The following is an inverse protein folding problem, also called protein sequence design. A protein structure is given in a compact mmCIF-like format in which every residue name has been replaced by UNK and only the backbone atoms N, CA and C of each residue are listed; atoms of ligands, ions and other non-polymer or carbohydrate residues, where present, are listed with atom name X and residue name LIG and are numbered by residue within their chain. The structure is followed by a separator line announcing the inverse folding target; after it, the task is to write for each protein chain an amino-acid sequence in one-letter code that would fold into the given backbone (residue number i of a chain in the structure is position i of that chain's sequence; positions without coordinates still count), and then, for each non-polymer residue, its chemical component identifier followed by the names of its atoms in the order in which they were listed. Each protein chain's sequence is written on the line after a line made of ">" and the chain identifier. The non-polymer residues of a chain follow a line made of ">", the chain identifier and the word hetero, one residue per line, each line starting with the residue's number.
data_IF_606438620987
#
_entry.id   IF_606438620987
#
_cell.length_a   1.000
_cell.length_b   1.000
_cell.length_c   1.000
_cell.angle_alpha   90.00
_cell.angle_beta   90.00
_cell.angle_gamma   90.00
#
_symmetry.space_group_name_H-M   'P 1'
#
loop_
_entity.id
_entity.type
_entity.pdbx_description
1 polymer ?
#
# COMPACT_ATOMS: atom_id res chain seq x y z
N UNK A 1 -21.85 30.31 -9.16
CA UNK A 1 -21.03 29.41 -10.17
C UNK A 1 -21.74 28.32 -10.27
N UNK A 2 -22.46 28.13 -11.46
CA UNK A 2 -23.24 26.51 -11.60
C UNK A 2 -22.14 25.65 -12.10
N UNK A 3 -21.41 24.73 -11.18
CA UNK A 3 -20.75 23.33 -11.85
C UNK A 3 -21.51 22.95 -12.41
N UNK A 4 -20.73 22.80 -14.15
CA UNK A 4 -21.48 22.02 -14.61
C UNK A 4 -20.81 20.52 -14.08
N UNK A 5 -22.08 19.84 -14.41
CA UNK A 5 -21.47 18.05 -13.81
C UNK A 5 -20.99 18.06 -14.72
N UNK A 6 -19.97 16.74 -14.48
CA UNK A 6 -18.66 16.44 -15.30
C UNK A 6 -19.90 15.50 -16.78
N UNK A 7 -19.91 15.04 -17.90
CA UNK A 7 -20.15 14.47 -19.40
C UNK A 7 -20.60 12.97 -18.61
N UNK A 8 -22.00 12.29 -19.12
CA UNK A 8 -22.07 10.99 -18.87
C UNK A 8 -20.99 10.06 -19.30
N UNK A 9 -20.30 10.44 -20.03
CA UNK A 9 -18.70 9.61 -20.77
C UNK A 9 -18.13 9.48 -19.71
N UNK A 10 -17.65 10.47 -19.34
CA UNK A 10 -16.45 11.06 -18.14
C UNK A 10 -17.02 9.73 -16.94
N UNK A 11 -18.17 10.04 -16.19
CA UNK A 11 -19.37 8.67 -15.23
C UNK A 11 -19.02 7.48 -15.89
N UNK A 12 -19.05 7.10 -16.89
CA UNK A 12 -19.30 5.82 -17.41
C UNK A 12 -17.61 5.31 -17.47
N UNK A 13 -16.92 6.22 -18.01
CA UNK A 13 -15.76 5.50 -17.92
C UNK A 13 -14.90 5.10 -16.45
N UNK A 14 -14.81 6.05 -15.59
CA UNK A 14 -14.89 5.93 -14.49
C UNK A 14 -15.71 4.71 -13.66
N UNK A 15 -16.80 4.06 -13.73
CA UNK A 15 -17.16 3.26 -13.32
C UNK A 15 -16.57 2.36 -14.48
N UNK A 16 -16.37 2.34 -15.07
CA UNK A 16 -15.96 0.87 -16.11
C UNK A 16 -14.38 0.41 -15.80
N UNK A 17 -13.13 1.84 -15.49
CA UNK A 17 -12.27 1.26 -14.76
C UNK A 17 -11.74 1.01 -13.30
N UNK A 18 -13.03 1.51 -12.65
CA UNK A 18 -13.36 1.18 -11.11
C UNK A 18 -13.52 -0.38 -11.03
N UNK A 19 -14.29 -1.00 -12.20
CA UNK A 19 -14.84 -2.66 -12.58
C UNK A 19 -13.57 -3.23 -13.21
N UNK A 20 -12.75 -2.96 -13.67
CA UNK A 20 -11.32 -3.57 -14.66
C UNK A 20 -12.01 -3.58 -15.68
N UNK A 21 -13.10 -2.95 -16.34
CA UNK A 21 -14.06 -3.12 -17.58
C UNK A 21 -12.85 -2.36 -18.51
N UNK A 22 -11.91 -1.20 -17.98
CA UNK A 22 -10.93 -0.84 -18.89
C UNK A 22 -9.88 -0.27 -18.06
N UNK A 23 -8.45 -0.96 -19.40
CA UNK A 23 -7.20 0.07 -18.64
C UNK A 23 -6.91 0.86 -19.45
N UNK A 24 -6.27 2.11 -18.46
CA UNK A 24 -5.89 2.89 -18.58
C UNK A 24 -4.55 3.52 -18.55
N UNK A 25 -3.83 3.79 -19.17
CA UNK A 25 -2.13 4.38 -18.69
C UNK A 25 -2.71 5.42 -17.56
N UNK A 26 -2.32 4.68 -16.26
CA UNK A 26 -1.89 6.19 -15.21
C UNK A 26 -1.82 7.48 -15.87
N UNK A 27 -0.70 7.67 -17.09
CA UNK A 27 -0.67 9.35 -17.24
C UNK A 27 -1.56 9.35 -19.03
N UNK A 28 -2.73 8.79 -19.28
CA UNK A 28 -3.32 9.01 -20.50
C UNK A 28 -4.03 10.23 -19.98
N UNK A 29 -4.41 10.93 -20.96
CA UNK A 29 -5.26 11.87 -20.93
C UNK A 29 -6.35 11.87 -20.61
N UNK A 30 -6.86 10.35 -21.06
CA UNK A 30 -8.61 9.68 -20.55
C UNK A 30 -8.30 10.14 -18.48
N UNK A 31 -7.19 9.19 -18.52
CA UNK A 31 -6.65 8.81 -16.61
C UNK A 31 -7.38 10.48 -15.87
N UNK A 32 -6.35 10.77 -16.28
CA UNK A 32 -6.41 12.65 -16.27
C UNK A 32 -7.73 13.33 -15.84
N UNK A 33 -8.75 13.18 -17.01
CA UNK A 33 -10.18 13.80 -16.78
C UNK A 33 -10.91 12.73 -16.07
N UNK A 34 -10.46 11.47 -15.98
CA UNK A 34 -10.99 10.99 -14.45
C UNK A 34 -10.86 10.89 -13.47
N UNK A 35 -9.24 11.81 -13.04
CA UNK A 35 -9.10 12.00 -11.62
C UNK A 35 -9.40 13.64 -11.48
N UNK A 36 -9.57 14.34 -12.85
CA UNK A 36 -10.16 15.56 -12.42
C UNK A 36 -11.48 15.14 -11.94
N UNK A 37 -12.29 14.37 -13.00
CA UNK A 37 -13.93 14.13 -12.28
C UNK A 37 -13.99 13.32 -10.76
N UNK A 38 -13.25 12.48 -10.25
CA UNK A 38 -13.56 12.10 -8.73
C UNK A 38 -12.79 13.11 -8.31
N UNK A 39 -11.81 14.45 -8.23
CA UNK A 39 -11.58 15.91 -8.19
C UNK A 39 -13.12 16.32 -7.39
N UNK A 40 -13.38 16.34 -8.05
CA UNK A 40 -15.31 17.35 -8.40
C UNK A 40 -16.08 16.75 -7.61
N UNK A 41 -16.11 15.29 -7.90
CA UNK A 41 -17.04 14.32 -7.10
C UNK A 41 -17.16 14.09 -5.80
N UNK A 42 -15.53 13.96 -5.07
CA UNK A 42 -15.38 13.80 -4.01
C UNK A 42 -15.22 14.87 -3.32
N UNK A 43 -15.47 16.06 -3.65
CA UNK A 43 -15.37 17.65 -2.85
C UNK A 43 -14.15 17.68 -2.88
N UNK A 44 -13.25 17.23 -3.63
CA UNK A 44 -11.44 17.94 -3.12
C UNK A 44 -10.99 18.84 -3.64
N UNK A 45 -11.66 19.63 -4.52
CA UNK A 45 -11.39 20.99 -5.25
C UNK A 45 -11.11 21.98 -4.07
N UNK A 46 -12.42 21.83 -3.06
CA UNK A 46 -11.78 22.81 -1.77
C UNK A 46 -10.76 22.38 -1.15
N UNK A 47 -10.23 21.32 -1.07
CA UNK A 47 -9.07 20.63 -0.16
C UNK A 47 -7.90 21.68 -1.14
N UNK A 48 -7.85 21.15 -2.25
CA UNK A 48 -6.70 21.80 -3.55
C UNK A 48 -6.78 22.91 -3.15
N UNK A 49 -7.89 23.78 -3.21
CA UNK A 49 -7.78 25.19 -2.99
C UNK A 49 -7.17 25.79 -1.62
N UNK A 50 -7.83 24.94 -0.46
CA UNK A 50 -7.22 25.40 0.87
C UNK A 50 -5.41 25.10 0.57
N UNK A 51 -5.03 24.11 0.23
CA UNK A 51 -3.55 23.65 0.08
C UNK A 51 -2.85 24.11 -1.12
N UNK A 52 -3.32 24.52 -2.11
CA UNK A 52 -2.10 25.37 -2.90
C UNK A 52 -2.56 26.70 -3.49
N UNK A 53 -1.67 27.35 -3.61
CA UNK A 53 -1.80 29.07 -4.11
C UNK A 53 -2.21 29.10 -5.20
N UNK A 54 -2.35 28.17 -6.15
CA UNK A 54 -3.11 28.12 -7.62
C UNK A 54 -3.30 27.04 -8.27
N UNK A 55 -4.71 26.86 -7.47
CA UNK A 55 -5.83 25.52 -7.53
C UNK A 55 -5.90 25.13 -8.95
N UNK A 56 -6.63 26.18 -9.94
CA UNK A 56 -6.47 26.43 -11.48
C UNK A 56 -4.96 25.63 -12.02
N UNK A 57 -3.99 26.23 -11.58
CA UNK A 57 -2.60 26.01 -12.29
C UNK A 57 -2.22 24.69 -11.76
N UNK A 58 -2.63 23.54 -11.27
CA UNK A 58 -2.40 22.32 -10.56
C UNK A 58 -3.99 21.78 -11.68
N UNK A 59 -4.71 22.09 -11.57
CA UNK A 59 -5.69 21.51 -12.55
C UNK A 59 -5.15 21.49 -13.98
N UNK A 60 -4.60 22.64 -14.50
CA UNK A 60 -3.84 22.94 -16.22
C UNK A 60 -2.85 21.92 -15.74
N UNK A 61 -2.04 21.78 -14.70
CA UNK A 61 -0.81 20.76 -14.76
C UNK A 61 -1.24 18.96 -15.32
N UNK A 62 -2.34 19.13 -14.56
CA UNK A 62 -2.97 17.49 -14.09
C UNK A 62 -3.63 17.24 -15.61
N UNK A 63 -4.03 18.12 -16.43
CA UNK A 63 -4.81 17.92 -17.71
C UNK A 63 -3.51 18.03 -18.82
N UNK A 64 -2.86 18.58 -18.85
CA UNK A 64 -1.13 19.14 -19.54
C UNK A 64 -0.55 17.71 -19.37
N UNK A 65 -0.52 16.64 -18.34
CA UNK A 65 0.43 15.95 -18.02
C UNK A 65 2.01 16.29 -17.23
N UNK A 66 2.04 17.76 -16.88
CA UNK A 66 2.82 17.70 -16.09
C UNK A 66 3.37 17.96 -14.76
N UNK A 67 1.98 17.25 -14.33
CA UNK A 67 2.09 16.16 -12.96
C UNK A 67 2.97 17.33 -11.56
N UNK A 68 3.20 18.77 -11.75
CA UNK A 68 3.89 19.29 -10.76
C UNK A 68 2.50 19.93 -10.17
N UNK A 69 2.59 20.19 -9.02
CA UNK A 69 2.08 21.17 -7.78
C UNK A 69 2.37 21.98 -7.26
N UNK A 70 1.90 23.06 -6.42
CA UNK A 70 2.23 23.56 -5.82
C UNK A 70 1.67 23.90 -4.37
N UNK A 71 1.98 23.19 -3.65
CA UNK A 71 1.22 23.09 -2.27
C UNK A 71 1.90 23.89 -0.80
N UNK A 72 1.36 24.49 -0.14
CA UNK A 72 1.70 24.88 1.91
C UNK A 72 1.79 23.58 1.90
N UNK A 73 2.75 23.68 2.94
CA UNK A 73 3.29 22.69 3.78
C UNK A 73 4.07 23.02 5.38
N UNK A 74 3.64 22.57 6.18
CA UNK A 74 3.60 22.92 8.02
C UNK A 74 4.91 23.24 8.14
N UNK A 75 6.01 22.94 7.57
CA UNK A 75 7.38 23.72 7.73
C UNK A 75 8.39 24.52 7.36
N UNK A 76 7.16 24.90 6.08
CA UNK A 76 7.78 25.99 5.19
C UNK A 76 6.63 26.92 5.17
N UNK A 77 6.95 28.57 5.16
CA UNK A 77 5.54 29.32 5.25
C UNK A 77 5.52 29.80 3.23
N UNK A 78 6.67 29.30 2.82
CA UNK A 78 6.30 29.47 1.20
C UNK A 78 5.98 27.91 0.85
N UNK A 79 5.13 27.95 -0.42
CA UNK A 79 4.94 26.72 -1.15
C UNK A 79 5.71 25.94 -1.87
N UNK A 80 5.56 24.94 -1.69
CA UNK A 80 6.50 24.32 -2.71
C UNK A 80 6.21 23.31 -4.02
N UNK A 81 6.99 22.67 -4.73
CA UNK A 81 6.54 22.66 -5.59
C UNK A 81 7.09 20.72 -5.80
N UNK A 82 5.99 19.97 -5.82
CA UNK A 82 5.74 18.87 -5.54
C UNK A 82 5.33 18.29 -7.07
N UNK A 83 6.27 17.15 -7.37
CA UNK A 83 5.69 16.30 -8.53
C UNK A 83 4.80 15.02 -8.03
N UNK A 84 3.78 14.80 -8.74
CA UNK A 84 3.35 13.59 -7.78
C UNK A 84 2.38 12.75 -9.56
N UNK A 85 2.19 11.76 -9.62
CA UNK A 85 1.33 10.98 -10.62
C UNK A 85 0.16 11.42 -10.45
N UNK A 86 -0.64 11.63 -11.26
CA UNK A 86 -2.65 11.65 -11.62
C UNK A 86 -3.05 10.66 -10.20
N UNK A 87 -2.84 9.62 -10.32
CA UNK A 87 -3.46 8.56 -8.88
C UNK A 87 -2.60 8.98 -7.62
N UNK A 88 -1.94 9.95 -7.52
CA UNK A 88 -1.63 10.26 -5.81
C UNK A 88 -2.35 11.52 -5.53
N UNK A 89 -2.85 12.22 -7.00
CA UNK A 89 -3.62 13.99 -6.15
C UNK A 89 -4.09 13.32 -5.46
N UNK A 90 -5.33 12.85 -5.51
CA UNK A 90 -6.29 12.48 -5.11
C UNK A 90 -6.30 12.07 -3.56
N UNK A 91 -5.33 10.96 -3.39
CA UNK A 91 -4.98 10.63 -2.14
C UNK A 91 -4.70 11.31 -1.29
N UNK A 92 -3.53 11.96 -1.94
CA UNK A 92 -2.60 13.34 -1.02
C UNK A 92 -4.32 14.14 -0.55
N UNK A 93 -4.54 14.78 -1.18
CA UNK A 93 -5.47 15.94 -0.76
C UNK A 93 -7.05 14.86 -0.03
N UNK A 94 -7.34 13.69 0.00
CA UNK A 94 -7.60 12.54 1.29
C UNK A 94 -7.30 13.03 2.58
N UNK A 95 -5.94 12.26 2.59
CA UNK A 95 -5.09 12.48 3.66
C UNK A 95 -5.15 13.94 4.02
N UNK A 96 -4.49 15.52 4.02
CA UNK A 96 -4.80 16.51 3.94
C UNK A 96 -6.32 17.11 4.47
N UNK A 97 -7.17 16.62 3.93
CA UNK A 97 -8.48 16.75 4.26
C UNK A 97 -9.15 15.78 5.45
N UNK A 98 -8.35 14.65 5.76
CA UNK A 98 -8.55 14.12 7.29
C UNK A 98 -7.75 14.47 8.22
N UNK A 99 -6.72 15.98 7.94
CA UNK A 99 -6.26 16.07 9.34
C UNK A 99 -4.44 15.55 9.20
N UNK A 100 -4.16 15.09 8.27
CA UNK A 100 -2.80 14.54 7.69
C UNK A 100 -2.21 15.70 7.07
N UNK A 101 -1.19 16.33 8.10
CA UNK A 101 -0.48 17.64 7.06
C UNK A 101 0.95 16.85 6.39
N UNK A 102 0.87 17.78 5.19
CA UNK A 102 2.12 17.72 4.20
C UNK A 102 3.01 18.74 5.49
N UNK A 103 4.61 17.92 5.25
CA UNK A 103 5.08 18.52 6.45
C UNK A 103 6.10 19.18 5.66
N UNK A 104 6.41 18.57 4.64
CA UNK A 104 7.96 19.00 3.83
C UNK A 104 7.56 18.62 2.84
N UNK A 105 8.22 19.02 1.27
CA UNK A 105 8.87 19.02 0.41
C UNK A 105 10.04 18.65 -0.31
N UNK A 106 11.03 17.64 -0.72
CA UNK A 106 12.23 18.02 -1.10
C UNK A 106 12.37 17.75 -2.64
N UNK A 107 12.01 18.22 -3.46
CA UNK A 107 12.52 18.23 -4.85
C UNK A 107 13.68 17.77 -5.48
N UNK A 108 14.94 17.91 -4.80
CA UNK A 108 15.91 17.34 -5.19
C UNK A 108 15.93 15.75 -5.22
N UNK A 109 15.83 15.19 -3.76
CA UNK A 109 15.27 13.84 -3.59
C UNK A 109 14.18 13.50 -3.83
N UNK A 110 13.33 13.90 -4.85
CA UNK A 110 11.76 13.18 -5.01
C UNK A 110 11.02 12.55 -3.77
N UNK A 111 10.86 13.43 -2.40
CA UNK A 111 10.70 12.82 -1.31
C UNK A 111 9.50 14.21 -1.15
N UNK A 112 8.83 13.17 -0.45
CA UNK A 112 7.66 14.33 0.47
C UNK A 112 7.57 13.55 1.84
N UNK A 113 7.40 14.38 3.19
CA UNK A 113 6.77 14.34 4.74
C UNK A 113 5.78 14.31 4.77
N UNK A 114 4.67 13.24 6.01
CA UNK A 114 3.45 13.51 6.11
C UNK A 114 2.99 12.98 7.53
N UNK A 115 2.69 14.14 8.02
CA UNK A 115 3.01 13.59 9.76
C UNK A 115 1.38 12.84 9.94
N UNK A 116 1.29 11.76 10.73
CA UNK A 116 0.85 10.35 10.85
C UNK A 116 0.14 10.72 12.38
N UNK A 117 1.02 11.25 13.02
CA UNK A 117 0.71 12.08 14.61
C UNK A 117 2.12 13.35 14.56
N UNK A 118 1.29 13.51 15.86
CA UNK A 118 2.00 14.93 16.30
C UNK A 118 3.88 14.75 16.20
N UNK A 119 3.98 13.95 16.32
CA UNK A 119 5.56 13.36 17.22
C UNK A 119 5.96 11.97 16.07
N UNK A 120 4.96 11.82 14.68
CA UNK A 120 5.17 11.05 14.15
C UNK A 120 5.39 11.08 12.30
N UNK A 121 6.43 11.20 11.60
CA UNK A 121 6.44 11.82 10.19
C UNK A 121 6.55 10.22 9.40
N UNK A 122 5.94 10.00 8.17
CA UNK A 122 6.68 9.36 7.27
C UNK A 122 6.93 10.01 6.14
N UNK A 123 8.42 9.59 5.70
CA UNK A 123 8.70 9.70 4.05
C UNK A 123 8.47 8.89 3.08
N UNK A 124 8.05 9.72 2.49
CA UNK A 124 7.17 9.19 0.69
C UNK A 124 8.19 9.76 -0.20
N UNK A 125 8.47 8.94 -0.89
CA UNK A 125 8.81 9.06 -2.82
C UNK A 125 7.73 9.85 -3.36
N UNK A 126 8.02 10.75 -3.95
CA UNK A 126 7.46 11.59 -5.03
C UNK A 126 7.74 11.07 -6.36
N UNK A 127 6.56 11.90 -7.17
CA UNK A 127 6.42 11.29 -8.80
C UNK A 127 5.69 10.21 -8.76
N UNK A 128 5.92 9.00 -9.85
CA UNK A 128 5.43 8.24 -10.11
C UNK A 128 5.02 7.06 -9.56
N UNK A 129 5.82 6.77 -7.94
CA UNK A 129 5.15 6.15 -6.82
C UNK A 129 3.85 5.86 -6.49
N UNK A 130 3.42 5.00 -6.18
CA UNK A 130 2.36 4.74 -5.25
C UNK A 130 2.22 5.05 -3.99
N UNK A 131 3.07 5.55 -3.03
CA UNK A 131 3.28 5.79 -1.51
C UNK A 131 2.64 6.43 -0.78
N UNK A 132 1.82 7.50 -1.85
CA UNK A 132 0.77 8.12 -1.18
C UNK A 132 -0.06 6.94 -1.20
N UNK A 133 -0.40 6.38 -2.09
CA UNK A 133 -1.60 6.03 -2.35
C UNK A 133 -1.92 5.01 -1.07
N UNK A 134 -0.87 4.03 -0.99
CA UNK A 134 -0.59 3.25 0.13
C UNK A 134 -1.11 3.96 1.25
N UNK A 135 -0.34 4.83 1.77
CA UNK A 135 -0.51 5.72 3.33
C UNK A 135 -2.15 6.33 3.23
N UNK A 136 -2.65 6.25 1.96
CA UNK A 136 -4.25 6.84 2.04
C UNK A 136 -5.00 5.34 2.15
N UNK A 137 -4.72 3.89 1.43
CA UNK A 137 -5.87 2.94 1.85
C UNK A 137 -5.28 2.39 3.11
N UNK A 138 -4.52 2.78 4.10
CA UNK A 138 -3.89 2.48 5.37
C UNK A 138 -4.56 3.58 6.37
N UNK A 139 -5.10 4.58 6.10
CA UNK A 139 -5.29 5.71 6.93
C UNK A 139 -7.02 6.09 6.70
N UNK A 140 -7.37 5.94 5.15
CA UNK A 140 -8.19 6.38 5.60
C UNK A 140 -9.62 5.68 5.00
N UNK A 141 -8.92 4.39 4.40
CA UNK A 141 -9.70 3.75 3.63
C UNK A 141 -9.88 1.97 5.10
N UNK A 142 -8.47 2.11 5.55
CA UNK A 142 -8.76 1.08 6.64
C UNK A 142 -8.32 -0.14 6.40
N UNK A 143 -7.94 -0.65 5.32
CA UNK A 143 -7.87 -2.02 5.39
C UNK A 143 -7.65 -2.73 5.89
N UNK A 144 -6.39 -2.59 6.71
CA UNK A 144 -6.00 -3.22 7.76
C UNK A 144 -6.59 -3.73 8.98
N UNK A 145 -7.79 -2.74 9.35
CA UNK A 145 -8.23 -2.62 10.57
C UNK A 145 -7.78 -1.49 11.11
N UNK A 146 -8.03 -1.35 12.60
CA UNK A 146 -8.10 -0.04 12.94
C UNK A 146 -7.53 0.16 14.75
N UNK A 147 -7.55 -1.41 15.10
CA UNK A 147 -6.68 -1.15 16.30
C UNK A 147 -5.84 -3.10 16.69
N UNK A 148 -4.77 -3.25 17.13
CA UNK A 148 -4.40 -4.29 17.72
C UNK A 148 -3.31 -4.22 18.81
N UNK A 149 -4.43 -3.72 20.19
CA UNK A 149 -3.89 -4.09 21.04
C UNK A 149 -3.53 -5.05 21.87
N UNK A 150 -2.08 -5.08 21.98
CA UNK A 150 -1.08 -6.10 22.16
C UNK A 150 -0.75 -7.08 21.01
N UNK A 151 -1.35 -6.83 19.89
CA UNK A 151 -1.02 -8.12 19.19
C UNK A 151 0.49 -8.19 18.56
N UNK A 152 1.05 -9.42 18.44
CA UNK A 152 2.22 -9.76 17.85
C UNK A 152 2.03 -9.99 16.23
N UNK A 153 2.42 -9.68 15.13
CA UNK A 153 2.10 -9.37 13.94
C UNK A 153 3.14 -9.61 13.09
N UNK A 154 2.97 -10.59 12.10
CA UNK A 154 3.94 -11.22 10.90
C UNK A 154 3.43 -10.09 10.00
N UNK A 155 3.92 -9.07 9.48
CA UNK A 155 3.79 -7.93 8.06
C UNK A 155 4.88 -8.69 6.95
N UNK A 156 4.38 -9.60 6.03
CA UNK A 156 4.87 -10.00 4.21
C UNK A 156 4.72 -8.78 3.32
N UNK A 157 5.63 -8.14 3.16
CA UNK A 157 5.36 -7.21 1.95
C UNK A 157 5.35 -5.82 2.85
N UNK A 158 6.39 -5.24 3.34
CA UNK A 158 6.41 -4.29 4.19
C UNK A 158 6.49 -3.06 3.73
N UNK A 159 7.20 -2.69 2.25
CA UNK A 159 6.91 -1.65 1.27
C UNK A 159 7.92 -0.77 1.88
N UNK A 160 7.71 0.43 2.38
CA UNK A 160 7.91 1.60 2.52
C UNK A 160 8.22 1.70 4.17
N UNK A 161 7.70 0.38 4.93
CA UNK A 161 7.22 0.68 6.35
C UNK A 161 6.07 1.02 6.86
N UNK A 162 5.61 1.37 5.99
CA UNK A 162 4.04 2.09 6.29
C UNK A 162 3.02 1.00 6.97
N UNK A 163 2.79 -0.20 6.96
CA UNK A 163 2.35 -0.93 7.32
C UNK A 163 2.80 -1.65 8.90
N UNK A 164 3.48 -1.91 9.34
CA UNK A 164 4.30 -2.23 10.81
C UNK A 164 4.44 -1.10 11.35
N UNK A 165 4.65 0.25 10.59
CA UNK A 165 4.60 1.42 11.85
C UNK A 165 2.96 1.89 12.46
N UNK A 166 2.11 1.62 11.21
CA UNK A 166 0.36 1.72 11.33
C UNK A 166 0.26 0.59 12.78
N UNK A 167 0.41 -0.73 12.20
CA UNK A 167 0.29 -1.68 13.57
C UNK A 167 0.86 -0.96 14.29
N UNK A 168 1.63 -0.74 14.58
CA UNK A 168 2.80 -0.52 16.23
C UNK A 168 2.29 0.72 17.32
N UNK A 169 1.64 1.99 16.03
CA UNK A 169 1.03 2.92 16.15
C UNK A 169 -0.73 2.74 16.93
N UNK A 170 -1.21 1.65 16.39
CA UNK A 170 -2.50 1.41 16.73
C UNK A 170 -2.43 0.37 18.23
N UNK A 171 -1.42 0.01 18.84
CA UNK A 171 -1.13 -1.03 20.10
C UNK A 171 -0.79 -2.16 19.88
N UNK A 172 -0.40 -2.42 18.69
CA UNK A 172 0.95 -3.76 18.31
C UNK A 172 1.27 -4.13 19.47
N UNK A 173 2.53 -4.97 20.19
CA UNK A 173 3.16 -5.12 21.25
C UNK A 173 4.68 -5.51 20.44
N UNK A 174 4.43 -5.89 19.09
CA UNK A 174 5.53 -6.44 18.08
C UNK A 174 5.23 -6.79 17.10
N UNK A 175 5.96 -6.05 15.79
CA UNK A 175 6.04 -6.67 14.83
C UNK A 175 7.31 -7.02 14.05
N UNK A 176 7.20 -7.76 13.35
CA UNK A 176 7.80 -8.80 12.66
C UNK A 176 7.91 -8.46 10.93
N UNK A 177 8.28 -7.48 10.53
CA UNK A 177 8.44 -7.47 9.25
C UNK A 177 9.23 -7.60 8.01
N UNK A 178 9.04 -7.79 6.54
CA UNK A 178 9.88 -8.41 5.79
C UNK A 178 9.59 -7.88 4.22
N UNK A 179 10.61 -6.93 3.91
CA UNK A 179 10.86 -6.64 2.77
C UNK A 179 11.96 -6.66 1.86
N UNK A 180 12.01 -7.04 0.72
CA UNK A 180 13.05 -7.97 -0.02
C UNK A 180 13.63 -6.63 -1.04
N UNK A 181 13.26 -5.96 -1.16
CA UNK A 181 13.47 -4.81 -2.26
C UNK A 181 14.54 -3.66 -1.62
N UNK A 182 15.82 -3.78 -2.11
CA UNK A 182 16.78 -2.67 -1.36
C UNK A 182 16.19 -1.28 -1.26
N UNK A 183 15.72 -0.71 -2.24
CA UNK A 183 15.60 0.82 -2.27
C UNK A 183 14.09 0.49 -1.08
N UNK A 184 12.87 -0.09 -1.08
CA UNK A 184 11.69 0.25 -0.52
C UNK A 184 12.32 -0.29 1.22
N UNK A 185 12.99 -1.19 1.14
CA UNK A 185 14.03 -1.59 2.73
C UNK A 185 14.06 -0.71 3.47
N UNK A 186 15.36 0.21 2.36
CA UNK A 186 15.92 1.29 3.13
C UNK A 186 15.46 2.59 3.76
N UNK A 187 14.13 2.43 2.51
CA UNK A 187 13.07 3.73 3.19
C UNK A 187 11.86 3.46 4.03
N UNK A 188 11.96 1.51 4.73
CA UNK A 188 11.02 1.09 5.64
C UNK A 188 11.96 1.64 6.61
N UNK A 189 13.22 1.19 6.75
CA UNK A 189 14.16 1.11 7.74
C UNK A 189 14.75 2.82 8.16
N UNK A 190 14.26 4.08 7.21
CA UNK A 190 14.43 5.38 7.40
C UNK A 190 13.18 5.76 8.17
N UNK A 191 12.41 5.42 7.94
CA UNK A 191 10.62 5.37 8.42
C UNK A 191 10.69 4.68 10.04
N UNK A 192 11.07 3.69 10.31
CA UNK A 192 10.95 2.73 11.18
C UNK A 192 11.70 3.48 11.85
N UNK A 193 13.04 3.88 12.06
CA UNK A 193 14.34 4.57 13.16
C UNK A 193 13.81 5.76 13.11
N UNK A 194 13.15 6.56 12.29
CA UNK A 194 12.47 8.06 12.72
C UNK A 194 11.28 7.96 13.90
N UNK A 195 10.39 6.96 13.96
CA UNK A 195 9.20 7.10 14.77
C UNK A 195 9.35 6.62 16.02
N UNK A 196 8.56 6.95 17.19
CA UNK A 196 8.65 6.26 18.03
C UNK A 196 7.97 4.93 18.74
N UNK A 197 8.32 4.36 17.48
CA UNK A 197 7.97 2.36 17.95
C UNK A 197 8.98 1.66 17.08
N UNK A 198 9.83 2.15 17.37
CA UNK A 198 11.27 1.57 16.50
C UNK A 198 11.71 0.27 17.33
N UNK A 199 11.64 0.65 18.86
CA UNK A 199 11.94 -0.65 19.08
C UNK A 199 10.93 -1.82 19.37
N UNK A 200 9.65 -1.54 18.83
CA UNK A 200 8.77 -2.61 18.35
C UNK A 200 8.31 -3.12 17.13
N UNK A 201 9.69 -2.67 15.86
CA UNK A 201 9.31 -3.31 14.68
C UNK A 201 11.20 -3.93 14.46
N UNK A 202 10.38 -5.20 14.14
CA UNK A 202 12.03 -5.49 13.76
C UNK A 202 11.67 -5.46 11.99
N UNK A 203 12.23 -4.75 11.11
CA UNK A 203 12.56 -5.23 9.73
C UNK A 203 13.50 -6.02 9.33
N UNK A 204 13.28 -7.23 8.28
CA UNK A 204 14.23 -8.40 7.80
C UNK A 204 14.27 -8.08 6.19
N UNK A 205 15.47 -7.78 5.77
CA UNK A 205 15.93 -7.96 3.94
C UNK A 205 15.54 -8.59 3.33
N UNK A 206 14.25 -9.52 3.30
CA UNK A 206 14.23 -10.59 2.97
C UNK A 206 12.92 -10.80 1.97
N UNK A 207 12.63 -11.66 1.32
CA UNK A 207 11.03 -12.09 0.64
C UNK A 207 11.30 -13.63 1.71
N UNK A 208 10.02 -13.62 1.52
CA UNK A 208 9.06 -14.67 2.05
C UNK A 208 8.55 -15.84 0.97
N UNK A 209 8.57 -17.03 1.66
CA UNK A 209 7.90 -17.92 0.08
C UNK A 209 7.63 -19.48 1.02
N UNK A 210 7.59 -20.26 0.33
CA UNK A 210 6.70 -21.95 0.62
C UNK A 210 8.41 -22.40 1.74
N UNK A 211 9.70 -22.03 0.70
CA UNK A 211 10.98 -22.41 1.20
C UNK A 211 11.69 -21.29 1.07
N UNK A 212 13.02 -21.89 1.79
CA UNK A 212 14.20 -20.91 1.91
C UNK A 212 14.67 -21.39 1.03
N UNK A 213 15.76 -19.95 0.74
CA UNK A 213 17.00 -19.65 -0.36
C UNK A 213 16.97 -19.14 -1.03
N UNK A 214 17.29 -18.59 -2.06
CA UNK A 214 17.73 -17.34 -2.94
C UNK A 214 16.78 -16.92 -4.35
N UNK A 215 16.20 -15.91 -4.61
CA UNK A 215 15.02 -16.06 -5.44
C UNK A 215 15.32 -14.86 -7.02
N UNK A 216 14.56 -15.19 -8.21
CA UNK A 216 15.07 -13.80 -8.66
C UNK A 216 14.03 -12.92 -8.45
N UNK A 217 14.01 -12.15 -7.74
CA UNK A 217 12.79 -10.81 -7.39
C UNK A 217 12.91 -9.91 -8.90
N UNK A 218 11.66 -9.82 -8.92
CA UNK A 218 11.26 -9.04 -10.67
C UNK A 218 11.14 -7.70 -9.93
N UNK A 219 11.31 -6.36 -10.39
CA UNK A 219 11.60 -4.99 -10.28
C UNK A 219 10.88 -4.15 -11.16
N UNK A 220 9.94 -3.34 -11.10
CA UNK A 220 8.92 -2.01 -11.97
C UNK A 220 9.84 -1.08 -10.91
N UNK A 221 10.89 -0.72 -11.43
CA UNK A 221 10.97 0.72 -11.06
C UNK A 221 10.49 1.98 -11.44
N UNK A 222 8.72 1.89 -11.59
CA UNK A 222 8.12 3.04 -11.75
C UNK A 222 7.12 2.69 -10.65
N UNK A 223 6.71 1.52 -10.53
CA UNK A 223 5.81 1.09 -9.55
C UNK A 223 6.13 -0.17 -8.61
N UNK A 224 7.19 0.46 -7.81
CA UNK A 224 8.10 -0.56 -7.13
C UNK A 224 7.12 -1.19 -5.59
N UNK A 225 6.01 -0.45 -5.71
CA UNK A 225 4.71 -1.54 -4.64
C UNK A 225 4.35 -2.51 -5.46
N UNK A 226 4.87 -2.98 -6.62
CA UNK A 226 4.50 -4.31 -7.44
C UNK A 226 5.10 -4.95 -8.03
N UNK A 227 6.33 -4.88 -6.99
CA UNK A 227 7.90 -6.08 -7.24
C UNK A 227 7.56 -7.20 -6.40
N UNK A 228 8.05 -8.17 -7.37
CA UNK A 228 7.11 -9.45 -7.29
C UNK A 228 8.74 -10.96 -7.24
N UNK A 229 7.95 -11.76 -5.98
CA UNK A 229 9.25 -12.96 -6.61
C UNK A 229 8.03 -13.96 -7.59
N UNK A 230 7.20 -14.06 -7.45
CA UNK A 230 6.31 -14.74 -8.54
C UNK A 230 5.12 -13.75 -9.23
N UNK A 231 5.46 -13.25 -10.02
CA UNK A 231 4.96 -12.38 -11.03
C UNK A 231 3.86 -12.62 -11.48
N UNK A 232 2.39 -12.60 -11.24
CA UNK A 232 1.74 -13.45 -11.92
C UNK A 232 1.00 -13.11 -13.37
N UNK A 233 0.15 -13.75 -14.32
CA UNK A 233 -0.14 -13.02 -15.28
C UNK A 233 -1.27 -11.75 -15.31
N UNK A 234 -1.40 -11.30 -13.97
CA UNK A 234 -2.38 -10.09 -13.91
C UNK A 234 -0.81 -9.19 -13.85
N UNK A 235 0.11 -9.26 -12.24
CA UNK A 235 1.28 -8.78 -12.68
C UNK A 235 1.83 -8.08 -14.02
N UNK A 236 1.95 -9.60 -14.65
CA UNK A 236 3.09 -9.18 -16.13
C UNK A 236 2.05 -8.46 -17.50
N UNK A 237 1.11 -8.23 -16.72
CA UNK A 237 -0.01 -7.23 -17.80
C UNK A 237 -0.28 -6.07 -17.52
N UNK A 238 -0.08 -5.58 -15.99
CA UNK A 238 0.06 -3.97 -15.48
C UNK A 238 1.39 -3.80 -15.59
N UNK A 239 2.24 -4.56 -15.07
CA UNK A 239 3.97 -3.98 -14.95
C UNK A 239 4.87 -4.04 -15.63
N UNK A 240 5.90 -3.25 -16.00
CA UNK A 240 7.26 -3.96 -16.21
C UNK A 240 8.03 -3.91 -15.73
N UNK A 241 8.21 -5.03 -15.82
CA UNK A 241 9.41 -5.58 -14.71
C UNK A 241 11.17 -5.63 -15.23
N UNK A 242 11.54 -4.74 -15.79
CA UNK A 242 12.86 -4.03 -16.12
C UNK A 242 14.01 -4.55 -14.81
N UNK A 243 13.88 -4.61 -14.20
CA UNK A 243 15.07 -5.44 -13.20
C UNK A 243 14.74 -6.87 -12.49
N UNK A 244 15.86 -7.32 -12.39
CA UNK A 244 15.72 -8.64 -11.19
C UNK A 244 17.10 -8.37 -10.62
N UNK A 245 16.77 -8.98 -9.67
CA UNK A 245 17.57 -9.19 -8.05
C UNK A 245 17.48 -10.53 -7.54
N UNK A 246 18.59 -11.01 -7.14
CA UNK A 246 18.66 -12.12 -6.08
C UNK A 246 18.70 -11.48 -4.81
N UNK A 247 17.27 -12.00 -4.38
CA UNK A 247 17.38 -11.68 -3.21
C UNK A 247 17.14 -12.72 -2.02
N UNK A 248 17.53 -12.98 -0.88
CA UNK A 248 17.03 -13.94 0.36
C UNK A 248 15.79 -14.02 1.00
N UNK A 249 15.40 -15.61 0.36
CA UNK A 249 14.07 -16.07 0.67
C UNK A 249 14.00 -16.77 1.75
N UNK A 250 12.88 -16.58 2.82
CA UNK A 250 12.82 -17.27 4.05
C UNK A 250 11.66 -17.61 3.72
N UNK A 251 11.46 -18.95 4.32
CA UNK A 251 10.08 -19.97 4.06
C UNK A 251 9.13 -19.25 5.51
N UNK A 252 7.81 -19.59 5.22
CA UNK A 252 7.25 -18.91 5.82
C UNK A 252 7.27 -19.58 7.47
N UNK A 253 7.44 -20.85 7.62
CA UNK A 253 7.92 -21.41 8.43
C UNK A 253 9.43 -21.03 9.57
N UNK A 254 10.12 -20.64 8.59
CA UNK A 254 11.18 -19.93 9.49
C UNK A 254 11.04 -18.58 10.12
N UNK A 255 10.08 -17.66 8.92
CA UNK A 255 9.40 -16.42 9.76
C UNK A 255 8.78 -16.73 11.18
N UNK A 256 8.05 -17.34 11.12
CA UNK A 256 7.19 -18.20 12.45
C UNK A 256 8.11 -18.55 13.32
N UNK A 257 9.24 -19.31 13.07
CA UNK A 257 10.57 -20.14 13.67
C UNK A 257 11.31 -19.04 14.54
N UNK A 258 11.64 -17.58 14.16
CA UNK A 258 12.30 -16.77 14.12
C UNK A 258 11.49 -15.62 14.92
N UNK A 259 10.82 -15.90 15.19
CA UNK A 259 9.52 -14.52 15.93
C UNK A 259 9.50 -15.61 17.23
N UNK A 260 10.01 -16.81 17.43
CA UNK A 260 9.81 -17.49 18.56
C UNK A 260 8.57 -17.32 19.60
N UNK A 261 7.52 -17.12 18.83
CA UNK A 261 6.04 -17.28 19.46
C UNK A 261 5.16 -18.25 19.34
N UNK A 262 4.72 -18.59 20.50
CA UNK A 262 3.80 -19.93 20.40
C UNK A 262 2.70 -19.36 19.33
N UNK A 263 1.89 -18.16 19.08
CA UNK A 263 0.61 -18.04 18.47
C UNK A 263 1.28 -16.42 18.19
N UNK A 264 0.67 -16.00 16.77
CA UNK A 264 0.47 -15.14 15.75
C UNK A 264 -0.74 -14.31 16.02
N UNK A 265 -0.86 -13.34 16.45
CA UNK A 265 -2.21 -12.56 16.36
C UNK A 265 -2.67 -12.31 14.88
N UNK A 266 -1.98 -11.77 14.22
CA UNK A 266 -1.98 -11.28 13.10
C UNK A 266 -1.35 -11.61 11.63
N UNK A 267 -1.10 -11.98 10.64
CA UNK A 267 -0.40 -11.95 9.53
C UNK A 267 -0.87 -11.16 8.38
N UNK A 268 -0.51 -10.32 7.85
CA UNK A 268 -0.72 -9.51 6.76
C UNK A 268 0.16 -10.22 6.22
N UNK A 269 -0.28 -10.72 4.40
CA UNK A 269 -0.28 -11.01 3.62
C UNK A 269 -0.05 -10.41 1.63
N UNK A 270 1.01 -9.56 1.29
CA UNK A 270 0.51 -8.60 0.56
C UNK A 270 2.15 -8.60 -0.15
N UNK A 271 2.07 -9.48 -0.80
CA UNK A 271 3.55 -9.60 -1.80
C UNK A 271 3.77 -10.18 -2.71
N UNK A 272 2.81 -9.94 -3.94
CA UNK A 272 2.53 -10.20 -5.10
C UNK A 272 2.48 -10.89 -6.02
N UNK A 273 2.24 -12.27 -5.10
CA UNK A 273 1.82 -13.43 -5.76
C UNK A 273 2.12 -14.83 -4.90
N UNK A 274 3.62 -14.23 -3.93
CA UNK A 274 3.72 -14.92 -2.85
C UNK A 274 2.54 -15.84 -1.84
N UNK A 275 1.50 -15.04 -1.85
CA UNK A 275 0.79 -15.57 -0.78
C UNK A 275 0.46 -16.90 -1.20
N UNK A 276 0.11 -17.27 -2.49
CA UNK A 276 -0.14 -18.84 -2.88
C UNK A 276 0.62 -20.09 -2.59
N UNK A 277 2.23 -19.48 -2.77
CA UNK A 277 2.93 -20.72 -2.56
C UNK A 277 2.83 -20.88 -0.78
N UNK A 278 3.05 -19.66 -0.10
CA UNK A 278 3.03 -19.06 1.25
C UNK A 278 2.23 -20.13 1.97
N UNK A 279 0.71 -19.65 1.03
CA UNK A 279 -0.54 -20.71 2.26
C UNK A 279 -0.83 -22.17 1.72
N UNK A 280 -0.22 -22.32 0.79
CA UNK A 280 -0.37 -23.62 0.06
C UNK A 280 0.42 -24.85 0.07
N UNK A 281 1.49 -24.23 0.70
CA UNK A 281 2.55 -25.35 0.48
C UNK A 281 3.07 -25.42 2.08
N UNK A 282 3.04 -24.37 3.11
CA UNK A 282 3.31 -24.25 4.39
C UNK A 282 2.28 -25.24 4.76
N UNK A 283 3.00 -26.14 5.80
CA UNK A 283 2.57 -26.99 6.54
C UNK A 283 1.79 -26.30 7.20
N UNK A 284 0.29 -27.66 8.16
CA UNK A 284 -0.70 -27.17 8.45
C UNK A 284 -0.49 -26.67 9.88
N UNK A 285 0.19 -27.41 10.51
CA UNK A 285 1.06 -26.83 12.14
C UNK A 285 1.20 -26.05 12.22
N UNK A 286 2.33 -25.21 11.30
CA UNK A 286 2.29 -23.81 10.94
C UNK A 286 1.55 -22.57 11.00
N UNK A 287 1.12 -22.52 10.13
CA UNK A 287 -0.27 -21.82 9.47
C UNK A 287 -1.38 -21.77 10.72
N UNK A 288 -1.73 -22.74 11.19
CA UNK A 288 -2.13 -22.74 12.67
C UNK A 288 -2.02 -22.37 14.29
N UNK A 289 -0.92 -21.94 13.87
CA UNK A 289 0.06 -21.12 14.93
C UNK A 289 -0.97 -19.62 14.73
N UNK A 290 -1.62 -19.29 13.39
CA UNK A 290 -1.96 -17.94 13.17
C UNK A 290 -3.14 -17.83 13.37
N UNK A 291 -3.83 -16.79 14.32
CA UNK A 291 -5.23 -16.14 14.90
C UNK A 291 -6.01 -15.79 13.61
N UNK A 292 -5.46 -14.59 12.80
CA UNK A 292 -6.03 -14.12 11.97
C UNK A 292 -5.13 -13.68 10.72
N UNK A 293 -5.46 -13.36 9.51
CA UNK A 293 -5.05 -13.53 8.06
C UNK A 293 -5.65 -12.13 7.97
N UNK A 294 -4.78 -11.38 6.97
CA UNK A 294 -5.34 -10.27 6.04
C UNK A 294 -4.22 -10.50 5.10
N UNK A 295 -4.92 -10.69 3.91
CA UNK A 295 -4.62 -11.45 2.62
C UNK A 295 -4.71 -10.34 1.34
N UNK A 296 -3.59 -9.16 0.78
CA UNK A 296 -4.56 -9.19 -0.47
C UNK A 296 -3.61 -9.95 -1.46
N UNK A 297 -4.79 -10.57 -2.27
CA UNK A 297 -4.10 -11.52 -3.21
C UNK A 297 -4.24 -10.88 -5.06
N UNK A 298 -3.54 -11.27 -5.38
CA UNK A 298 -2.96 -11.16 -7.01
C UNK A 298 -3.43 -11.92 -8.02
N UNK A 299 -4.07 -12.93 -7.60
CA UNK A 299 -4.64 -13.86 -8.07
C UNK A 299 -6.35 -14.50 -8.32
N UNK A 300 -6.88 -15.20 -9.06
CA UNK A 300 -8.23 -15.55 -8.50
C UNK A 300 -8.44 -16.71 -7.00
N UNK A 301 -8.67 -16.21 -6.05
CA UNK A 301 -8.05 -16.03 -4.41
C UNK A 301 -8.97 -17.88 -3.86
N UNK A 302 -10.30 -17.78 -4.92
CA UNK A 302 -10.67 -19.42 -4.44
C UNK A 302 -9.38 -20.72 -3.60
N UNK A 303 -8.60 -20.91 -4.13
CA UNK A 303 -7.62 -21.86 -3.76
C UNK A 303 -7.17 -21.56 -2.18
N UNK A 304 -6.87 -20.73 -2.04
CA UNK A 304 -6.61 -19.76 -0.57
C UNK A 304 -7.70 -19.65 0.36
N UNK A 305 -8.75 -19.43 -0.21
CA UNK A 305 -9.99 -19.38 0.45
C UNK A 305 -10.34 -20.81 1.03
N UNK A 306 -10.53 -21.52 -0.11
CA UNK A 306 -10.45 -23.36 0.02
C UNK A 306 -9.57 -23.77 1.45
N UNK A 307 -8.24 -23.57 1.76
CA UNK A 307 -6.94 -23.85 2.19
C UNK A 307 -7.15 -23.33 3.67
N UNK A 308 -7.73 -22.19 3.66
CA UNK A 308 -8.12 -21.14 4.65
C UNK A 308 -9.20 -22.00 5.55
N UNK A 309 -10.42 -22.72 4.86
CA UNK A 309 -11.09 -22.65 5.41
C UNK A 309 -11.03 -24.43 5.93
N UNK A 310 -10.13 -25.13 5.36
CA UNK A 310 -9.50 -26.58 5.49
C UNK A 310 -9.04 -26.47 6.89
N UNK A 311 -8.59 -25.59 6.59
CA UNK A 311 -7.51 -25.29 8.70
C UNK A 311 -8.45 -24.92 9.97
N UNK A 312 -9.31 -24.48 9.08
CA UNK A 312 -10.84 -24.02 10.30
C UNK A 312 -10.85 -22.71 10.37
N UNK A 313 -10.30 -21.88 9.30
CA UNK A 313 -10.85 -20.03 9.30
C UNK A 313 -12.32 -19.85 9.19
N UNK A 314 -13.01 -18.98 9.78
CA UNK A 314 -13.84 -18.01 8.63
C UNK A 314 -13.25 -17.06 7.90
N UNK A 315 -13.37 -17.56 6.87
CA UNK A 315 -12.81 -16.37 5.55
C UNK A 315 -14.35 -15.51 5.06
N UNK A 316 -13.39 -14.05 4.52
CA UNK A 316 -14.53 -12.83 4.07
C UNK A 316 -13.58 -12.60 3.19
N UNK A 317 -14.41 -12.11 1.86
CA UNK A 317 -13.53 -11.43 1.03
C UNK A 317 -14.32 -9.96 1.37
N UNK A 318 -13.35 -8.94 1.80
CA UNK A 318 -13.78 -7.60 1.99
C UNK A 318 -13.46 -6.22 1.51
N UNK A 319 -12.65 -6.70 0.24
CA UNK A 319 -12.47 -5.75 -1.37
C UNK A 319 -12.57 -7.07 -2.32
N UNK A 320 -13.16 -7.58 -3.20
CA UNK A 320 -13.56 -7.90 -4.40
C UNK A 320 -13.02 -6.86 -5.81
N UNK A 321 -12.06 -7.61 -6.76
CA UNK A 321 -12.24 -6.55 -8.17
C UNK A 321 -11.65 -7.62 -8.84
N UNK A 322 -11.82 -7.95 -9.95
CA UNK A 322 -11.66 -8.96 -11.10
C UNK A 322 -9.63 -9.84 -10.90
N UNK A 323 -9.04 -8.91 -10.53
CA UNK A 323 -7.63 -9.41 -10.20
C UNK A 323 -7.49 -9.55 -8.91
N UNK A 324 -7.38 -8.26 -7.91
CA UNK A 324 -6.67 -8.26 -6.75
C UNK A 324 -8.07 -7.82 -5.89
N UNK A 325 -8.01 -8.38 -4.72
CA UNK A 325 -8.84 -8.14 -3.33
C UNK A 325 -8.30 -8.09 -2.05
N UNK A 326 -9.35 -8.86 -1.43
CA UNK A 326 -8.54 -8.97 0.12
C UNK A 326 -9.40 -9.54 0.79
N UNK A 327 -9.01 -10.70 1.65
CA UNK A 327 -9.32 -11.52 2.44
C UNK A 327 -9.02 -11.20 3.76
N UNK A 328 -10.00 -11.44 4.93
CA UNK A 328 -9.59 -11.56 5.83
C UNK A 328 -10.06 -13.09 6.52
N UNK A 329 -9.01 -13.13 7.49
CA UNK A 329 -9.49 -15.26 7.98
C UNK A 329 -9.43 -15.45 9.70
N UNK A 330 -10.28 -15.37 10.27
CA UNK A 330 -9.69 -15.67 12.07
C UNK A 330 -10.42 -17.14 12.03
N UNK A 331 -9.80 -17.87 12.99
CA UNK A 331 -10.02 -19.03 13.46
C UNK A 331 -11.44 -18.86 14.29
N UNK A 332 -12.49 -19.60 13.87
CA UNK A 332 -13.50 -20.08 14.63
C UNK A 332 -13.37 -20.43 15.67
N UNK A 333 -14.18 -19.57 17.30
CA UNK A 333 -13.60 -19.98 18.43
C UNK A 333 -14.06 -21.74 18.33
N UNK A 334 -12.80 -22.25 19.16
CA UNK A 334 -13.43 -23.79 19.88
C UNK A 334 -14.66 -23.78 20.71
N UNK A 335 -15.58 -23.80 20.58
CA UNK A 335 -17.05 -23.77 21.72
C UNK A 335 -16.27 -24.88 22.44
#
# INVERSE_FOLDING_TARGET
>A
MTTKQPSLIARLLYKAAQKGWIRLEQNSFLYRLMTLYYLFKSRLFSTLAQYSPSPYRAIWSLLTGQNRYIFYTSSSPQAQELHLSPSNLGPLLQLLKAGYPLVSVDSTLNTLSIAIAPDFIVLLRSGDTYDVGCLNELLIEKEYGTAFPGYRILDVGAYIGDTPLFFAAHGAEKVIAAEPAPDNYALAQKNISGSPYADRIELLPVAVAATDGEMMFHIDPKNSQSNALFPTSENLARYTYTERLCVPVWSFAKLVAHSGWDTIDLVKLDCEGAEFPILLETPAEVLQKVKKWVIEYHAAPEPLEKRLQELGYHVQRVRDSVLTGLIWAEKTPSF
#
